data_IF_177258642883
#
_entry.id   IF_177258642883
#
_cell.length_a   1.000
_cell.length_b   1.000
_cell.length_c   1.000
_cell.angle_alpha   90.00
_cell.angle_beta   90.00
_cell.angle_gamma   90.00
#
_symmetry.space_group_name_H-M   'P 1'
#
loop_
_entity.id
_entity.type
_entity.pdbx_description
1 polymer ?
#
# COMPACT_ATOMS: atom_id res chain seq x y z
N UNK A 1 7.02 -8.35 -21.09
CA UNK A 1 5.69 -8.19 -21.63
C UNK A 1 6.16 -6.78 -22.39
N UNK A 2 5.40 -6.32 -23.14
CA UNK A 2 5.21 -5.03 -23.64
C UNK A 2 4.04 -4.90 -23.98
N UNK A 3 3.31 -3.65 -23.53
CA UNK A 3 1.68 -2.76 -23.83
C UNK A 3 1.92 -1.76 -24.90
N UNK A 4 1.28 -1.58 -25.78
CA UNK A 4 1.30 -0.46 -26.27
C UNK A 4 2.79 -0.26 -27.02
N UNK A 5 3.41 -0.88 -27.42
CA UNK A 5 5.42 -0.46 -27.46
C UNK A 5 6.36 -0.55 -26.50
N UNK A 6 5.99 -0.10 -25.22
CA UNK A 6 6.22 0.40 -24.03
C UNK A 6 6.30 -1.13 -22.91
N UNK A 7 7.63 -1.16 -22.40
CA UNK A 7 7.56 -2.34 -21.29
C UNK A 7 7.72 -1.83 -19.77
N UNK A 8 6.47 -2.23 -19.21
CA UNK A 8 6.73 -2.20 -17.60
C UNK A 8 7.79 -3.00 -17.16
N UNK A 9 8.41 -2.09 -16.31
CA UNK A 9 9.52 -3.01 -15.47
C UNK A 9 8.97 -3.14 -13.84
N UNK A 10 9.23 -4.27 -13.36
CA UNK A 10 9.39 -4.37 -12.19
C UNK A 10 10.94 -3.51 -11.38
N UNK A 11 10.57 -2.76 -10.28
CA UNK A 11 11.82 -2.11 -10.33
C UNK A 11 12.25 -2.55 -8.51
N UNK A 12 10.91 -2.67 -7.70
CA UNK A 12 11.10 -3.39 -6.56
C UNK A 12 10.10 -4.55 -5.86
N UNK A 13 9.87 -5.44 -5.78
CA UNK A 13 9.19 -6.12 -5.26
C UNK A 13 9.34 -6.87 -3.87
N UNK A 14 10.04 -6.25 -2.95
CA UNK A 14 10.88 -6.49 -1.80
C UNK A 14 9.87 -5.86 -0.25
N UNK A 15 9.38 -4.78 -0.71
CA UNK A 15 8.73 -4.00 0.17
C UNK A 15 7.02 -4.35 -0.15
N UNK A 16 6.14 -4.03 1.06
CA UNK A 16 4.60 -3.84 1.12
C UNK A 16 3.93 -3.63 -0.53
N UNK A 17 4.50 -2.81 -1.24
CA UNK A 17 4.00 -2.30 -2.55
C UNK A 17 5.18 -2.69 -3.13
N UNK A 18 4.42 -3.45 -4.66
CA UNK A 18 5.66 -3.75 -5.97
C UNK A 18 5.37 -2.08 -6.71
N UNK A 19 6.85 -1.58 -6.67
CA UNK A 19 7.11 -0.61 -7.73
C UNK A 19 7.50 -0.75 -8.76
N UNK A 20 6.60 -0.20 -9.97
CA UNK A 20 6.47 -0.16 -11.22
C UNK A 20 7.15 0.52 -12.00
N UNK A 21 7.94 0.71 -13.06
CA UNK A 21 8.87 1.82 -13.69
C UNK A 21 8.35 1.41 -15.25
N UNK A 22 7.78 2.74 -15.87
CA UNK A 22 6.77 3.30 -17.27
C UNK A 22 8.14 4.01 -17.80
N UNK A 23 8.41 3.54 -19.09
CA UNK A 23 9.41 5.14 -20.05
C UNK A 23 8.21 6.23 -19.81
N UNK A 24 8.97 7.59 -20.07
CA UNK A 24 8.23 8.93 -19.92
C UNK A 24 7.29 8.70 -21.38
N UNK A 25 7.76 8.20 -22.42
CA UNK A 25 6.87 8.14 -23.78
C UNK A 25 5.64 7.48 -23.35
N UNK A 26 5.34 6.79 -22.67
CA UNK A 26 3.97 5.68 -22.40
C UNK A 26 3.38 6.49 -21.48
N UNK A 27 3.74 7.84 -20.43
CA UNK A 27 3.23 8.71 -19.26
C UNK A 27 2.19 9.76 -20.64
N UNK A 28 3.52 10.42 -21.29
CA UNK A 28 2.92 11.41 -22.38
C UNK A 28 2.05 11.09 -23.54
N UNK A 29 1.71 10.02 -23.61
CA UNK A 29 0.79 9.80 -24.95
C UNK A 29 0.20 8.77 -24.09
N UNK A 30 -0.49 8.95 -22.87
CA UNK A 30 -1.54 9.00 -22.13
C UNK A 30 -1.71 7.25 -21.99
N UNK A 31 -0.48 6.03 -22.58
CA UNK A 31 -1.12 5.04 -22.50
C UNK A 31 -0.46 3.72 -21.31
N UNK A 32 0.08 4.95 -19.96
CA UNK A 32 0.25 4.13 -18.98
C UNK A 32 -0.50 3.15 -18.24
N UNK A 33 -1.56 3.54 -18.07
CA UNK A 33 -2.70 2.55 -17.88
C UNK A 33 -3.08 1.26 -18.61
N UNK A 34 -2.81 1.09 -19.59
CA UNK A 34 -2.48 0.18 -20.42
C UNK A 34 -1.51 -0.41 -20.55
N UNK A 35 -0.52 0.06 -20.10
CA UNK A 35 0.90 -0.69 -19.88
C UNK A 35 0.75 -1.09 -18.34
N UNK A 36 0.04 -0.85 -17.38
CA UNK A 36 -0.07 -1.43 -16.10
C UNK A 36 -1.12 -2.23 -15.21
N UNK A 37 -2.04 -2.38 -16.50
CA UNK A 37 -3.61 -2.95 -16.29
C UNK A 37 -3.45 -4.56 -16.18
N UNK A 38 -1.92 -5.12 -17.13
CA UNK A 38 -1.91 -6.98 -16.79
C UNK A 38 -1.34 -6.96 -15.73
N UNK A 39 -0.86 -5.99 -14.93
CA UNK A 39 -0.14 -6.43 -13.65
C UNK A 39 -1.12 -5.83 -12.78
N UNK A 40 -1.93 -4.90 -12.66
CA UNK A 40 -3.13 -5.05 -11.84
C UNK A 40 -3.55 -6.41 -10.56
N UNK A 41 -3.70 -7.42 -11.50
CA UNK A 41 -3.75 -8.92 -10.29
C UNK A 41 -3.01 -9.12 -9.69
N UNK A 42 -1.69 -8.90 -9.76
CA UNK A 42 -0.17 -9.19 -9.83
C UNK A 42 0.01 -8.27 -8.27
N UNK A 43 -0.50 -6.89 -8.40
CA UNK A 43 -0.24 -5.78 -7.25
C UNK A 43 -1.40 -6.32 -6.38
N UNK A 44 -2.65 -6.10 -6.34
CA UNK A 44 -3.67 -6.51 -6.17
C UNK A 44 -2.86 -7.84 -5.26
N UNK A 45 -3.00 -8.86 -5.05
CA UNK A 45 -2.32 -10.03 -4.56
C UNK A 45 -1.10 -10.32 -3.87
N UNK A 46 -0.32 -9.08 -4.12
CA UNK A 46 1.20 -9.08 -3.69
C UNK A 46 0.67 -7.71 -2.37
N UNK A 47 -0.32 -6.74 -2.35
CA UNK A 47 -0.78 -6.20 -1.23
C UNK A 47 -1.66 -6.81 -0.30
N UNK A 48 -2.58 -7.53 -1.07
CA UNK A 48 -3.55 -8.54 0.06
C UNK A 48 -2.07 -9.12 1.30
N UNK A 49 -1.12 -10.17 0.53
CA UNK A 49 -0.52 -10.93 1.26
C UNK A 49 0.43 -10.31 2.40
N UNK A 50 0.79 -8.63 1.40
CA UNK A 50 1.40 -8.04 2.67
C UNK A 50 1.21 -6.75 3.57
N UNK A 51 -0.70 -6.92 3.39
CA UNK A 51 -1.36 -6.20 4.41
C UNK A 51 -0.77 -5.90 5.46
N UNK A 52 -0.98 -6.78 6.63
CA UNK A 52 -0.05 -6.68 7.82
C UNK A 52 1.36 -5.93 7.85
N UNK A 53 1.79 -6.14 7.03
CA UNK A 53 2.89 -5.36 7.09
C UNK A 53 3.11 -4.02 6.57
N UNK A 54 2.19 -4.04 6.33
CA UNK A 54 2.29 -2.13 5.54
C UNK A 54 2.49 -1.31 6.31
N UNK A 55 2.69 -0.05 6.38
CA UNK A 55 3.23 0.98 7.02
C UNK A 55 1.83 1.50 7.77
N UNK A 56 0.71 1.53 7.03
CA UNK A 56 -0.69 1.41 7.69
C UNK A 56 -0.48 0.98 8.83
N UNK A 57 -0.52 -0.68 8.52
CA UNK A 57 -0.90 -1.76 9.88
C UNK A 57 -0.05 -1.62 10.28
N UNK A 58 1.18 -1.05 10.67
CA UNK A 58 2.08 -0.63 11.63
C UNK A 58 1.69 0.61 12.42
N UNK A 59 1.61 1.54 12.08
CA UNK A 59 0.89 3.03 12.46
C UNK A 59 -0.64 2.54 13.33
N UNK A 60 -1.53 1.78 12.87
CA UNK A 60 -2.71 1.07 13.41
C UNK A 60 -2.29 0.39 14.67
N UNK A 61 -0.80 -0.25 14.37
CA UNK A 61 -0.67 -1.04 16.10
C UNK A 61 0.35 -0.09 16.79
N UNK A 62 0.62 0.66 16.05
CA UNK A 62 1.43 1.85 17.34
C UNK A 62 0.35 2.57 17.91
N UNK A 63 -0.06 2.99 17.46
CA UNK A 63 -1.29 3.71 17.83
C UNK A 63 -2.28 2.51 19.34
N UNK A 64 -2.64 1.86 18.85
CA UNK A 64 -2.95 0.88 19.84
C UNK A 64 -2.17 0.92 20.60
N UNK A 65 -0.78 0.40 20.30
CA UNK A 65 -0.07 0.17 21.83
C UNK A 65 -0.14 1.62 22.46
N UNK A 66 0.03 2.77 21.92
CA UNK A 66 0.31 4.19 22.61
C UNK A 66 -0.97 4.17 23.46
N UNK A 67 -1.93 3.35 23.24
CA UNK A 67 -3.30 3.56 24.01
C UNK A 67 -3.13 2.67 24.92
N UNK A 68 -2.28 1.93 25.15
CA UNK A 68 -2.46 0.56 26.44
C UNK A 68 -3.29 -0.32 25.38
N UNK A 69 -3.74 -0.53 24.28
CA UNK A 69 -4.42 -1.67 23.82
C UNK A 69 -3.32 -2.40 23.41
N UNK A 70 -3.58 -3.89 23.38
CA UNK A 70 -2.88 -4.94 22.88
C UNK A 70 -3.42 -5.20 21.30
N UNK A 71 -2.54 -5.04 20.16
CA UNK A 71 -3.22 -5.05 19.06
C UNK A 71 -3.35 -6.80 18.69
N UNK A 72 -4.40 -7.03 17.94
CA UNK A 72 -5.13 -8.32 17.63
C UNK A 72 -4.00 -8.60 16.55
N UNK A 73 -4.25 -10.06 15.77
CA UNK A 73 -3.57 -10.31 15.08
C UNK A 73 -3.69 -10.73 13.52
N UNK A 74 -4.92 -9.70 12.95
CA UNK A 74 -5.23 -9.27 11.91
C UNK A 74 -5.67 -7.93 11.58
N UNK A 75 -5.50 -7.22 10.75
CA UNK A 75 -6.13 -5.84 9.81
C UNK A 75 -6.99 -5.46 10.19
N UNK A 76 -8.02 -6.76 10.29
CA UNK A 76 -9.30 -6.57 10.32
C UNK A 76 -10.11 -5.92 11.56
N UNK A 77 -9.53 -7.02 12.66
CA UNK A 77 -9.58 -7.05 13.70
C UNK A 77 -8.63 -6.01 14.82
N UNK A 78 -7.38 -5.48 13.88
CA UNK A 78 -7.03 -4.38 14.71
C UNK A 78 -7.46 -2.64 14.36
N UNK A 79 -8.32 -2.79 12.86
CA UNK A 79 -9.42 -1.78 12.98
C UNK A 79 -10.43 -1.41 13.25
N UNK A 80 -10.87 -2.52 13.90
CA UNK A 80 -12.29 -2.67 14.93
C UNK A 80 -11.99 -2.32 15.94
N UNK A 81 -10.72 -2.90 16.54
CA UNK A 81 -9.94 -2.11 18.12
C UNK A 81 -10.29 -0.39 17.72
N UNK A 82 -9.33 -0.16 16.51
CA UNK A 82 -9.35 1.46 16.65
C UNK A 82 -10.77 2.01 16.80
N UNK A 83 -11.92 1.56 15.96
CA UNK A 83 -12.97 2.33 16.01
C UNK A 83 -13.72 1.86 17.40
N UNK A 84 -13.71 0.54 18.04
CA UNK A 84 -14.23 0.58 19.67
C UNK A 84 -13.61 1.49 20.68
N UNK A 85 -12.36 1.47 20.56
CA UNK A 85 -11.84 2.86 21.37
C UNK A 85 -11.74 3.91 20.94
N UNK A 86 -12.36 4.72 19.84
CA UNK A 86 -12.50 5.78 19.44
C UNK A 86 -11.24 6.43 18.66
N UNK A 87 -10.23 5.71 18.54
CA UNK A 87 -8.89 5.94 18.01
C UNK A 87 -8.77 6.46 16.76
N UNK A 88 -9.76 6.29 15.83
CA UNK A 88 -9.77 6.15 14.35
C UNK A 88 -9.46 7.20 13.63
N UNK A 89 -10.30 8.40 14.22
CA UNK A 89 -9.67 9.81 13.74
C UNK A 89 -8.48 10.60 14.37
N UNK A 90 -8.27 10.27 15.15
CA UNK A 90 -6.96 10.60 16.05
C UNK A 90 -5.64 9.73 15.70
N UNK A 91 -6.23 8.72 14.93
CA UNK A 91 -4.81 7.58 14.54
C UNK A 91 -4.34 8.05 13.40
N UNK A 92 -4.81 8.56 12.38
CA UNK A 92 -4.38 9.35 11.06
C UNK A 92 -5.17 10.27 10.75
N UNK A 93 -5.01 10.75 11.74
CA UNK A 93 -5.38 12.79 11.66
C UNK A 93 -3.53 13.48 11.14
N UNK A 94 -2.36 12.70 11.71
CA UNK A 94 -1.31 12.53 11.59
C UNK A 94 -0.41 11.83 10.65
N UNK A 95 -0.82 11.42 9.86
CA UNK A 95 -0.29 10.20 8.59
C UNK A 95 1.24 10.60 8.65
N UNK A 96 2.24 9.52 8.64
CA UNK A 96 3.53 9.85 8.66
C UNK A 96 3.38 9.96 7.14
N UNK A 97 4.63 11.24 7.05
CA UNK A 97 4.95 11.97 5.11
C UNK A 97 4.89 10.87 4.94
N UNK A 98 4.26 10.96 3.68
CA UNK A 98 4.75 9.72 2.54
C UNK A 98 5.69 10.31 1.82
N UNK A 99 7.21 9.74 2.03
CA UNK A 99 8.31 9.81 1.50
C UNK A 99 8.17 9.39 0.33
N UNK A 100 7.50 10.30 -0.67
CA UNK A 100 7.85 9.90 -2.02
C UNK A 100 9.25 9.93 -2.82
N UNK A 101 9.78 8.68 -2.82
CA UNK A 101 10.98 8.93 -3.66
C UNK A 101 11.72 9.54 -4.70
#
# INVERSE_FOLDING_TARGET
MEAAGHPLRVSDDTGTVIDYSLPESAITSGVESTCYTPFQPIDIAWQIQNAYSSAASVQVRECLESAGIQPAGTVEDEHAQLVDAGLDEACFANPPEVVDP
#
